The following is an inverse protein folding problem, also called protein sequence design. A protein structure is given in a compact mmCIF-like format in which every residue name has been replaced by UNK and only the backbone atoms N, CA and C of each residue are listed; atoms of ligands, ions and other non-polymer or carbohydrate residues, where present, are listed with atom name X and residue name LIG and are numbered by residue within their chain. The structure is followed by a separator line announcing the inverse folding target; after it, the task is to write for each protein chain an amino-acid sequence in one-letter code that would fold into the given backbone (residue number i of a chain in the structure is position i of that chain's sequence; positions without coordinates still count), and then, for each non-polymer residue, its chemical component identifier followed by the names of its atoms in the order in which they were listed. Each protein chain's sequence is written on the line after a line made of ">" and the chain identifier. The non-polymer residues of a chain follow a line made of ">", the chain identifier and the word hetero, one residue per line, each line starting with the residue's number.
data_IF_864667855895
#
_entry.id   IF_864667855895
#
_cell.length_a   1.000
_cell.length_b   1.000
_cell.length_c   1.000
_cell.angle_alpha   90.00
_cell.angle_beta   90.00
_cell.angle_gamma   90.00
#
_symmetry.space_group_name_H-M   'P 1'
#
loop_
_entity.id
_entity.type
_entity.pdbx_description
1 polymer ?
#
# COMPACT_ATOMS: atom_id res chain seq x y z
N UNK A 1 11.56 -15.76 -0.83
CA UNK A 1 10.09 -15.45 -1.07
C UNK A 1 10.02 -14.29 -1.00
N UNK A 2 9.92 -13.16 -1.51
CA UNK A 2 9.63 -11.69 -0.79
C UNK A 2 8.58 -11.26 -0.46
N UNK A 3 8.23 -10.61 1.17
CA UNK A 3 6.84 -10.18 1.28
C UNK A 3 5.58 -9.71 0.23
N UNK A 4 6.26 -9.12 -0.92
CA UNK A 4 5.25 -8.82 -1.99
C UNK A 4 5.33 -9.69 -2.72
N UNK A 5 4.90 -10.03 -3.18
CA UNK A 5 4.49 -10.40 -4.60
C UNK A 5 4.54 -9.53 -5.80
N UNK A 6 5.35 -8.67 -5.97
CA UNK A 6 5.86 -8.14 -7.33
C UNK A 6 5.55 -8.37 -8.81
N UNK A 7 5.78 -9.68 -8.96
CA UNK A 7 5.76 -10.36 -10.27
C UNK A 7 4.08 -10.59 -10.65
N UNK A 8 3.10 -10.66 -9.12
CA UNK A 8 1.82 -10.57 -9.21
C UNK A 8 1.13 -9.32 -10.09
N UNK A 9 1.59 -8.22 -9.48
CA UNK A 9 1.41 -7.03 -9.87
C UNK A 9 1.67 -6.32 -11.33
N UNK A 10 3.01 -7.02 -11.64
CA UNK A 10 3.70 -7.06 -13.03
C UNK A 10 2.65 -7.61 -14.08
N UNK A 11 1.77 -8.69 -13.64
CA UNK A 11 0.77 -9.70 -14.72
C UNK A 11 -0.15 -9.05 -14.48
N UNK A 12 -0.54 -8.44 -13.61
CA UNK A 12 -2.01 -7.87 -13.40
C UNK A 12 -2.31 -7.02 -14.35
N UNK A 13 -3.84 -6.99 -15.16
CA UNK A 13 -3.84 -6.12 -16.37
C UNK A 13 -4.03 -4.38 -15.75
N UNK A 14 -3.60 -3.61 -16.30
CA UNK A 14 -3.91 -2.01 -16.24
C UNK A 14 -5.27 -1.79 -17.04
N UNK A 15 -6.32 -1.49 -15.75
CA UNK A 15 -7.47 -0.82 -16.90
C UNK A 15 -7.35 0.00 -16.56
N UNK A 16 -8.02 0.55 -18.11
CA UNK A 16 -7.39 2.34 -18.34
C UNK A 16 -9.32 3.46 -18.34
N UNK A 17 -10.36 2.27 -18.24
CA UNK A 17 -11.44 2.93 -17.89
C UNK A 17 -12.43 2.79 -16.89
N UNK A 18 -12.92 4.07 -15.84
CA UNK A 18 -12.60 5.44 -16.45
C UNK A 18 -11.38 6.32 -15.49
N UNK A 19 -10.52 5.36 -15.50
CA UNK A 19 -8.94 5.83 -15.35
C UNK A 19 -8.38 4.67 -14.84
N UNK A 20 -6.77 5.31 -15.25
CA UNK A 20 -5.71 3.55 -14.83
C UNK A 20 -5.81 3.48 -13.38
N UNK A 21 -6.08 2.18 -13.47
CA UNK A 21 -5.96 1.64 -12.22
C UNK A 21 -5.96 -0.14 -12.41
N UNK A 22 -5.33 -0.52 -11.27
CA UNK A 22 -4.63 -2.18 -11.37
C UNK A 22 -5.17 -2.83 -9.93
N UNK A 23 -5.88 -3.93 -9.68
CA UNK A 23 -6.16 -4.17 -8.74
C UNK A 23 -5.57 -6.06 -8.56
N UNK A 24 -4.45 -6.50 -7.46
CA UNK A 24 -4.21 -7.68 -7.25
C UNK A 24 -4.37 -8.42 -5.92
N UNK A 25 -5.10 -9.14 -6.27
CA UNK A 25 -5.17 -10.59 -5.27
C UNK A 25 -4.26 -11.01 -4.82
N UNK A 26 -4.11 -11.79 -3.28
CA UNK A 26 -3.16 -12.24 -3.04
C UNK A 26 -1.69 -11.69 -2.93
N UNK A 27 -1.35 -10.20 -2.84
CA UNK A 27 -0.28 -9.69 -3.16
C UNK A 27 0.70 -9.83 -2.32
N UNK A 28 0.46 -9.82 -1.23
CA UNK A 28 1.06 -10.57 0.49
C UNK A 28 1.00 -11.96 0.41
N UNK A 29 2.43 -11.89 0.96
CA UNK A 29 2.85 -13.26 0.77
C UNK A 29 1.91 -14.31 1.94
N UNK A 30 1.07 -15.39 2.25
CA UNK A 30 0.21 -15.95 2.61
C UNK A 30 0.78 -16.62 3.86
N UNK A 31 1.98 -16.89 4.15
CA UNK A 31 2.48 -17.24 4.99
C UNK A 31 3.03 -15.81 6.11
N UNK A 32 3.51 -14.87 5.56
CA UNK A 32 3.62 -13.62 6.40
C UNK A 32 2.67 -13.06 6.74
N UNK A 33 1.68 -13.06 6.02
CA UNK A 33 -0.21 -12.47 6.21
C UNK A 33 -0.46 -12.90 7.65
N UNK A 34 -0.70 -13.64 8.27
CA UNK A 34 -0.62 -13.95 9.82
C UNK A 34 0.03 -13.38 10.76
N UNK A 35 1.92 -13.41 10.52
CA UNK A 35 2.33 -12.38 11.35
C UNK A 35 2.39 -10.91 11.30
N UNK A 36 2.27 -10.57 10.29
CA UNK A 36 1.58 -9.06 9.88
C UNK A 36 0.68 -8.72 10.73
N UNK A 37 -0.54 -9.72 10.04
CA UNK A 37 -1.98 -9.07 10.78
C UNK A 37 -1.83 -9.04 12.96
N UNK A 38 -0.78 -10.23 13.60
CA UNK A 38 -0.75 -10.11 14.34
C UNK A 38 0.29 -8.83 15.35
N UNK A 39 1.15 -8.49 14.25
CA UNK A 39 2.12 -7.19 14.74
C UNK A 39 1.90 -6.04 13.87
N UNK A 40 0.40 -6.04 13.93
CA UNK A 40 0.00 -4.79 13.41
C UNK A 40 -0.17 -3.78 14.42
N UNK A 41 0.01 -2.58 14.11
CA UNK A 41 0.38 -1.51 15.37
C UNK A 41 -0.84 -0.98 15.57
N UNK A 42 -1.04 -0.17 16.63
CA UNK A 42 -2.05 -0.15 17.77
C UNK A 42 -2.16 1.32 17.06
N UNK A 43 -2.99 1.49 16.60
CA UNK A 43 -3.44 2.84 15.72
C UNK A 43 -4.84 3.50 16.50
N UNK A 44 -4.41 4.66 16.86
CA UNK A 44 -5.22 5.52 17.63
C UNK A 44 -6.81 5.83 17.26
N UNK A 45 -7.77 5.48 17.37
CA UNK A 45 -9.05 6.13 16.64
C UNK A 45 -9.50 6.01 15.37
N UNK A 46 -9.90 6.97 14.63
CA UNK A 46 -10.30 6.84 13.26
C UNK A 46 -9.53 7.95 12.35
N UNK A 47 -9.79 7.67 10.76
CA UNK A 47 -8.53 8.13 10.11
C UNK A 47 -7.26 7.41 9.54
N UNK A 48 -5.99 8.04 8.98
CA UNK A 48 -4.96 7.76 8.74
C UNK A 48 -3.91 8.57 9.20
N UNK A 49 -2.90 7.57 9.85
CA UNK A 49 -1.81 7.97 10.71
C UNK A 49 -0.24 7.84 10.15
N UNK A 50 0.23 8.92 9.66
CA UNK A 50 1.68 8.59 9.50
C UNK A 50 2.27 7.52 10.04
N UNK A 51 2.82 6.65 9.23
CA UNK A 51 3.64 5.33 9.68
C UNK A 51 4.77 5.77 10.93
N UNK A 52 4.82 6.74 10.79
CA UNK A 52 6.46 6.84 11.26
C UNK A 52 6.26 7.81 13.04
N UNK A 53 4.18 7.93 12.91
CA UNK A 53 3.97 8.52 14.25
C UNK A 53 3.64 6.78 15.11
N UNK A 54 3.67 5.88 14.68
CA UNK A 54 3.22 4.52 15.36
C UNK A 54 4.44 3.52 15.49
N UNK A 55 3.98 3.12 16.57
CA UNK A 55 5.35 2.29 17.20
C UNK A 55 4.68 0.42 16.34
N UNK A 56 5.48 0.80 15.28
CA UNK A 56 5.67 -0.65 14.80
C UNK A 56 6.61 -1.71 14.94
N UNK A 57 6.28 -3.17 15.12
CA UNK A 57 6.95 -3.86 15.30
C UNK A 57 7.90 -4.54 13.87
N UNK A 58 8.27 -5.76 14.57
CA UNK A 58 9.60 -5.79 13.35
C UNK A 58 9.25 -6.25 12.13
N UNK A 59 7.57 -7.12 12.23
CA UNK A 59 7.20 -7.68 10.75
C UNK A 59 6.43 -6.79 10.02
N UNK A 60 5.48 -5.31 10.84
CA UNK A 60 5.16 -4.50 10.51
C UNK A 60 6.27 -3.64 9.54
N UNK A 61 7.28 -3.19 10.07
CA UNK A 61 8.51 -2.33 9.74
C UNK A 61 9.44 -2.72 8.33
N UNK A 62 9.18 -4.61 8.45
CA UNK A 62 9.50 -5.31 6.82
C UNK A 62 8.53 -5.13 5.97
N UNK A 63 7.21 -5.06 6.13
CA UNK A 63 6.36 -3.96 5.33
C UNK A 63 6.79 -2.70 5.09
N UNK A 64 6.57 -2.08 5.67
CA UNK A 64 6.79 -0.47 5.45
C UNK A 64 8.06 -0.41 4.70
N UNK A 65 8.86 -1.35 4.92
CA UNK A 65 10.21 -1.29 4.15
C UNK A 65 10.26 -1.79 2.51
N UNK A 66 9.03 -2.68 2.16
CA UNK A 66 9.21 -3.39 1.37
C UNK A 66 8.27 -1.88 0.03
N UNK A 67 7.30 -1.94 1.13
CA UNK A 67 6.39 -0.02 0.67
C UNK A 67 7.05 0.47 -0.14
N UNK A 68 7.89 0.95 0.66
CA UNK A 68 9.02 2.07 0.49
C UNK A 68 10.08 1.60 -0.39
N UNK A 69 10.36 0.41 -0.86
CA UNK A 69 11.65 0.30 -0.72
C UNK A 69 11.57 0.08 -2.64
N UNK A 70 12.69 0.31 -3.44
CA UNK A 70 13.12 0.58 -4.49
C UNK A 70 12.38 -0.45 -5.34
N UNK A 71 12.11 -2.08 -4.66
CA UNK A 71 11.65 -3.00 -5.83
C UNK A 71 9.75 -2.73 -6.16
N UNK A 72 9.05 -2.35 -4.95
CA UNK A 72 7.71 -1.72 -5.70
C UNK A 72 7.40 -0.37 -6.35
N UNK A 73 8.71 0.37 -6.32
CA UNK A 73 8.81 1.36 -7.00
C UNK A 73 8.66 1.14 -8.46
N UNK A 74 9.69 0.49 -8.47
CA UNK A 74 10.40 0.39 -9.85
C UNK A 74 9.01 -0.80 -10.39
N UNK A 75 8.28 -1.31 -10.21
CA UNK A 75 7.07 -2.04 -10.50
C UNK A 75 6.32 -1.20 -10.87
N UNK A 76 5.63 -0.73 -9.81
CA UNK A 76 4.67 0.46 -10.07
C UNK A 76 5.04 1.86 -11.35
N UNK A 77 6.30 2.02 -11.61
CA UNK A 77 7.06 3.11 -12.63
C UNK A 77 6.81 2.22 -13.98
N UNK A 78 7.04 0.73 -14.07
CA UNK A 78 6.79 -0.25 -15.31
C UNK A 78 5.57 -0.27 -15.76
N UNK A 79 4.45 -0.33 -14.36
CA UNK A 79 3.32 -0.46 -14.78
C UNK A 79 2.77 0.90 -15.73
N UNK A 80 2.46 1.60 -14.64
CA UNK A 80 2.01 3.00 -15.31
C UNK A 80 2.44 3.98 -16.61
N UNK A 81 3.81 3.12 -16.53
CA UNK A 81 4.83 4.09 -17.45
C UNK A 81 4.91 5.66 -16.92
N UNK A 82 4.99 5.47 -15.60
CA UNK A 82 5.69 7.05 -14.98
C UNK A 82 6.88 6.74 -14.20
N UNK A 83 7.55 8.17 -13.92
CA UNK A 83 9.12 8.23 -13.21
C UNK A 83 8.45 9.03 -11.71
N UNK A 84 9.06 8.00 -10.79
CA UNK A 84 8.53 8.41 -8.83
C UNK A 84 10.23 8.74 -8.47
N UNK A 85 11.22 8.62 -9.47
CA UNK A 85 12.44 8.26 -8.56
C UNK A 85 12.95 9.22 -7.67
N UNK A 86 12.44 10.88 -8.01
CA UNK A 86 13.16 11.70 -7.04
C UNK A 86 11.50 12.27 -6.14
N UNK A 87 10.28 11.39 -6.18
CA UNK A 87 9.18 11.66 -6.07
C UNK A 87 9.54 10.83 -3.78
N UNK A 88 8.46 11.64 -3.09
CA UNK A 88 8.66 11.10 -2.05
C UNK A 88 7.69 10.15 -1.40
N UNK A 89 7.77 9.09 -0.83
CA UNK A 89 7.02 8.14 -0.58
C UNK A 89 6.13 8.67 0.52
N UNK A 90 5.03 8.40 0.84
CA UNK A 90 4.30 8.73 2.22
C UNK A 90 3.10 7.40 2.63
N UNK A 91 3.60 7.08 3.72
CA UNK A 91 2.71 5.64 4.29
C UNK A 91 1.89 6.08 5.49
N UNK A 92 0.37 5.76 5.38
CA UNK A 92 -0.35 6.28 6.09
C UNK A 92 -0.87 4.88 6.68
N UNK A 93 -1.27 4.64 7.85
CA UNK A 93 -1.77 3.52 8.30
C UNK A 93 -3.13 4.06 8.79
N UNK A 94 -4.10 2.53 8.78
CA UNK A 94 -5.60 3.02 9.70
C UNK A 94 -5.96 1.68 10.19
N UNK A 95 -6.33 2.12 11.14
CA UNK A 95 -7.31 0.92 12.22
C UNK A 95 -8.45 0.64 11.82
N UNK A 96 -8.97 1.28 11.93
CA UNK A 96 -10.87 2.04 11.84
C UNK A 96 -11.36 2.80 11.11
N UNK A 97 -11.93 2.33 10.13
CA UNK A 97 -12.99 3.31 9.35
C UNK A 97 -14.37 3.57 9.95
N UNK A 98 -15.15 4.70 9.48
CA UNK A 98 -16.40 5.31 10.00
C UNK A 98 -17.22 5.46 8.43
N UNK A 99 -18.20 5.85 8.50
CA UNK A 99 -19.39 5.88 7.42
C UNK A 99 -18.51 6.81 6.61
N UNK A 100 -17.89 7.94 7.44
CA UNK A 100 -17.91 9.01 6.42
C UNK A 100 -16.03 8.47 5.62
N UNK A 101 -15.51 7.16 6.11
CA UNK A 101 -14.50 6.66 4.81
C UNK A 101 -14.87 6.66 3.92
N UNK A 102 -14.66 6.62 2.56
CA UNK A 102 -14.78 5.87 1.22
C UNK A 102 -15.67 6.66 0.72
N UNK A 103 -15.86 7.97 1.16
CA UNK A 103 -17.07 9.11 0.20
C UNK A 103 -15.81 9.13 -1.01
N UNK A 104 -16.75 9.39 -2.12
CA UNK A 104 -15.93 9.94 -3.20
C UNK A 104 -15.20 11.11 -3.50
N UNK A 105 -14.19 10.94 -3.97
CA UNK A 105 -13.23 11.90 -4.05
C UNK A 105 -11.96 11.38 -5.23
N UNK A 106 -11.10 12.65 -5.74
CA UNK A 106 -9.94 12.05 -6.65
C UNK A 106 -8.46 12.08 -6.19
N UNK A 107 -8.25 12.34 -4.66
CA UNK A 107 -7.21 11.92 -3.69
C UNK A 107 -7.16 13.46 -4.31
N UNK A 108 -5.92 13.83 -3.27
CA UNK A 108 -5.20 15.53 -3.87
C UNK A 108 -4.32 15.57 -4.92
N UNK A 109 -4.57 16.40 -5.75
CA UNK A 109 -3.52 17.09 -7.09
C UNK A 109 -2.50 16.84 -6.79
N UNK A 110 -1.58 16.53 -5.59
CA UNK A 110 -0.26 16.80 -5.48
C UNK A 110 0.20 15.18 -5.48
N UNK A 111 -0.62 14.03 -6.12
CA UNK A 111 -0.36 12.27 -6.02
C UNK A 111 -0.26 12.12 -6.91
N UNK A 112 0.72 11.55 -7.18
CA UNK A 112 1.00 10.77 -8.75
C UNK A 112 0.36 9.43 -8.70
N UNK A 113 0.02 8.55 -7.90
CA UNK A 113 -0.01 7.12 -7.50
C UNK A 113 -0.50 7.06 -6.13
N UNK A 114 -1.89 6.48 -6.17
CA UNK A 114 -2.41 6.25 -4.65
C UNK A 114 -2.49 4.70 -4.69
N UNK A 115 -1.98 3.84 -3.51
CA UNK A 115 -2.12 2.50 -3.43
C UNK A 115 -2.62 2.64 -2.18
N UNK A 116 -3.90 1.78 -2.11
CA UNK A 116 -4.37 1.00 -0.76
C UNK A 116 -4.50 -0.80 -0.68
N UNK A 117 -3.52 -0.94 0.68
CA UNK A 117 -3.26 -2.24 0.83
C UNK A 117 -4.32 -2.70 1.92
N UNK A 118 -4.90 -3.67 1.77
CA UNK A 118 -6.10 -4.28 2.71
C UNK A 118 -5.65 -5.75 3.33
N UNK A 119 -4.94 -5.56 4.73
CA UNK A 119 -4.99 -6.56 5.32
C UNK A 119 -5.89 -6.92 6.69
N UNK A 120 -7.15 -6.67 6.18
CA UNK A 120 -8.66 -7.35 6.69
C UNK A 120 -8.07 -8.94 6.91
N UNK A 121 -7.97 -9.36 7.83
CA UNK A 121 -8.31 -11.14 8.19
C UNK A 121 -9.47 -11.72 7.38
#
# INVERSE_FOLDING_TARGET
>A
MTLLDLDRLRAAPLCRDPFDFVVVEDFVDRDELTLLVGDFPAVPGHGSFPVESLACGPVFSRLVAALTGPGLRCAVEEKFDIDLGSRPTMVTVRGKSDGKDGRIHTDSESKLITLLLYLNP
#
